data_IF_994424431431
#
_entry.id   IF_994424431431
#
_cell.length_a   1.000
_cell.length_b   1.000
_cell.length_c   1.000
_cell.angle_alpha   90.00
_cell.angle_beta   90.00
_cell.angle_gamma   90.00
#
_symmetry.space_group_name_H-M   'P 1'
#
loop_
_entity.id
_entity.type
_entity.pdbx_description
1 polymer ?
#
# COMPACT_ATOMS: atom_id res chain seq x y z
N UNK A 1 52.34 -19.20 -4.85
CA UNK A 1 51.06 -19.91 -5.10
C UNK A 1 49.52 -19.28 -4.30
N UNK A 2 50.37 -18.88 -2.95
CA UNK A 2 48.90 -18.97 -1.65
C UNK A 2 48.18 -17.60 -2.27
N UNK A 3 48.98 -16.19 -2.11
CA UNK A 3 48.10 -15.23 -3.03
C UNK A 3 47.22 -15.32 -3.96
N UNK A 4 47.54 -16.09 -4.90
CA UNK A 4 46.68 -16.07 -6.39
C UNK A 4 45.07 -17.00 -5.83
N UNK A 5 45.46 -18.19 -5.11
CA UNK A 5 44.72 -18.77 -4.42
C UNK A 5 43.47 -18.50 -3.06
N UNK A 6 44.23 -16.88 -2.91
CA UNK A 6 43.29 -16.42 -1.68
C UNK A 6 42.79 -15.35 -2.44
N UNK A 7 42.97 -14.90 -3.62
CA UNK A 7 42.15 -14.05 -4.39
C UNK A 7 41.07 -14.27 -4.73
N UNK A 8 41.06 -15.97 -5.36
CA UNK A 8 40.40 -16.57 -6.24
C UNK A 8 39.42 -17.00 -5.21
N UNK A 9 40.12 -17.51 -3.70
CA UNK A 9 38.42 -18.11 -2.90
C UNK A 9 37.73 -16.50 -2.47
N UNK A 10 38.39 -15.13 -2.45
CA UNK A 10 38.03 -14.25 -2.09
C UNK A 10 37.06 -13.75 -3.24
N UNK A 11 37.45 -13.59 -4.50
CA UNK A 11 36.25 -13.61 -4.99
C UNK A 11 35.06 -14.18 -5.79
N UNK A 12 35.29 -15.73 -5.43
CA UNK A 12 34.04 -16.92 -5.43
C UNK A 12 33.48 -16.42 -4.54
N UNK A 13 34.07 -16.05 -2.97
CA UNK A 13 33.29 -15.89 -2.00
C UNK A 13 32.73 -14.41 -2.42
N UNK A 14 32.73 -13.36 -2.85
CA UNK A 14 31.98 -12.17 -3.37
C UNK A 14 30.94 -12.33 -4.10
N UNK A 15 31.10 -12.98 -5.53
CA UNK A 15 30.71 -13.85 -6.25
C UNK A 15 29.31 -14.32 -5.83
N UNK A 16 29.57 -15.22 -4.73
CA UNK A 16 28.48 -16.30 -3.89
C UNK A 16 27.61 -15.35 -3.30
N UNK A 17 28.10 -14.20 -1.96
CA UNK A 17 27.39 -13.31 -1.61
C UNK A 17 26.34 -12.29 -2.74
N UNK A 18 27.08 -11.71 -3.80
CA UNK A 18 26.32 -11.19 -4.20
C UNK A 18 25.15 -11.88 -5.18
N UNK A 19 25.66 -12.94 -5.52
CA UNK A 19 24.33 -14.03 -6.39
C UNK A 19 23.27 -14.38 -5.27
N UNK A 20 23.83 -14.52 -3.51
CA UNK A 20 22.55 -14.50 -2.96
C UNK A 20 21.94 -13.12 -2.03
N UNK A 21 22.05 -12.12 -2.69
CA UNK A 21 21.74 -10.85 -1.93
C UNK A 21 20.99 -10.25 -3.55
N UNK A 22 21.42 -10.29 -4.48
CA UNK A 22 20.75 -10.32 -5.50
C UNK A 22 19.00 -10.73 -5.65
N UNK A 23 17.89 -10.02 -5.70
CA UNK A 23 16.74 -10.64 -6.31
C UNK A 23 16.80 -11.17 -7.91
N UNK A 24 15.75 -11.78 -7.54
CA UNK A 24 15.58 -12.28 -9.59
C UNK A 24 14.85 -11.18 -10.36
N UNK A 25 15.16 -11.31 -11.61
CA UNK A 25 14.09 -10.47 -12.43
C UNK A 25 12.91 -10.51 -12.44
N UNK A 26 12.48 -9.59 -12.73
CA UNK A 26 10.73 -9.75 -12.62
C UNK A 26 10.34 -10.31 -14.06
N UNK A 27 9.12 -11.28 -13.65
CA UNK A 27 8.43 -12.14 -14.47
C UNK A 27 7.31 -11.21 -15.55
N UNK A 28 8.06 -9.92 -16.27
CA UNK A 28 7.44 -9.00 -16.83
C UNK A 28 6.06 -9.53 -17.37
N UNK A 29 4.38 -9.43 -16.98
CA UNK A 29 3.50 -10.07 -18.22
C UNK A 29 2.83 -9.59 -19.18
N UNK A 30 2.84 -10.20 -20.22
CA UNK A 30 2.84 -10.05 -21.50
C UNK A 30 4.16 -10.37 -22.44
N UNK A 31 5.69 -10.75 -21.61
CA UNK A 31 6.68 -10.94 -22.32
C UNK A 31 7.02 -12.68 -22.85
N UNK A 32 7.62 -13.12 -23.50
CA UNK A 32 7.51 -14.51 -23.63
C UNK A 32 7.68 -15.66 -22.89
N UNK A 33 7.94 -15.00 -21.46
CA UNK A 33 7.99 -16.33 -20.67
C UNK A 33 7.23 -15.64 -19.13
N UNK A 34 6.45 -14.56 -19.75
CA UNK A 34 5.80 -13.96 -18.66
C UNK A 34 4.25 -14.17 -18.49
N UNK A 35 3.33 -14.13 -16.87
CA UNK A 35 2.49 -14.45 -16.72
C UNK A 35 1.40 -13.80 -18.35
N UNK A 36 0.34 -14.26 -18.61
CA UNK A 36 -0.21 -13.28 -19.27
C UNK A 36 -1.10 -12.26 -18.98
N UNK A 37 -1.35 -11.33 -19.88
CA UNK A 37 -1.98 -9.93 -19.52
C UNK A 37 -3.62 -10.52 -19.80
N UNK A 38 -4.26 -10.22 -18.74
CA UNK A 38 -5.90 -10.21 -19.30
C UNK A 38 -7.09 -8.44 -18.42
N UNK A 39 -6.21 -8.34 -18.31
CA UNK A 39 -6.50 -6.63 -17.88
C UNK A 39 -6.35 -5.34 -18.41
N UNK A 40 -7.46 -4.76 -18.85
CA UNK A 40 -7.61 -3.41 -18.84
C UNK A 40 -6.03 -2.46 -18.04
N UNK A 41 -4.56 -2.37 -18.99
CA UNK A 41 -3.74 -1.41 -18.71
C UNK A 41 -3.55 0.49 -19.21
N UNK A 42 -3.37 1.35 -18.51
CA UNK A 42 -3.47 2.65 -18.93
C UNK A 42 -1.51 2.75 -19.30
N UNK A 43 -0.82 3.23 -20.25
CA UNK A 43 0.67 3.44 -20.29
C UNK A 43 0.73 5.13 -19.89
N UNK A 44 1.76 4.49 -18.69
CA UNK A 44 2.02 6.13 -18.19
C UNK A 44 3.38 6.40 -19.00
N UNK A 45 3.77 7.86 -18.47
CA UNK A 45 4.80 8.84 -19.79
C UNK A 45 5.91 7.89 -19.60
N UNK A 46 6.47 7.19 -18.63
CA UNK A 46 8.01 6.34 -19.02
C UNK A 46 7.83 5.14 -19.44
N UNK A 47 6.50 4.78 -19.94
CA UNK A 47 6.40 3.63 -20.60
C UNK A 47 5.98 1.94 -20.03
N UNK A 48 5.75 2.39 -18.37
CA UNK A 48 5.03 1.28 -18.26
C UNK A 48 3.93 1.76 -17.78
N UNK A 49 3.05 0.42 -17.55
CA UNK A 49 1.62 0.22 -17.60
C UNK A 49 1.36 -0.18 -15.77
N UNK A 50 0.16 0.67 -15.77
CA UNK A 50 -0.94 0.46 -14.56
C UNK A 50 -2.08 -0.15 -15.18
N UNK A 51 -2.28 -1.83 -14.66
CA UNK A 51 -3.61 -2.56 -14.35
C UNK A 51 -4.33 -1.86 -13.90
N UNK A 52 -6.00 -1.84 -14.02
CA UNK A 52 -6.60 -1.29 -13.29
C UNK A 52 -8.64 -2.13 -13.72
N UNK A 53 -8.90 -1.83 -12.50
CA UNK A 53 -10.82 -2.13 -12.84
C UNK A 53 -11.20 -0.85 -12.31
N UNK A 54 -12.83 -0.62 -12.59
CA UNK A 54 -13.56 0.24 -12.71
C UNK A 54 -14.84 -0.29 -11.82
N UNK A 55 -15.22 0.28 -10.83
CA UNK A 55 -16.29 -0.14 -10.28
C UNK A 55 -17.44 1.05 -9.92
N UNK A 56 -18.59 0.59 -9.72
CA UNK A 56 -19.91 1.82 -9.37
C UNK A 56 -20.37 2.29 -10.83
N UNK A 57 -20.84 3.71 -10.90
CA UNK A 57 -20.94 4.34 -12.11
C UNK A 57 -20.06 4.49 -13.32
N UNK A 58 -20.51 4.32 -14.16
CA UNK A 58 -19.46 4.66 -15.31
C UNK A 58 -18.55 5.94 -15.22
N UNK A 59 -17.47 5.42 -15.38
CA UNK A 59 -16.74 7.20 -15.28
C UNK A 59 -17.11 8.22 -16.16
N UNK A 60 -17.65 8.35 -16.93
CA UNK A 60 -17.94 9.35 -18.36
C UNK A 60 -19.22 10.35 -17.49
N UNK A 61 -19.80 9.55 -16.27
CA UNK A 61 -21.28 9.91 -15.56
C UNK A 61 -20.91 9.94 -13.84
N UNK A 62 -20.08 9.53 -13.94
CA UNK A 62 -20.00 9.40 -12.00
C UNK A 62 -19.88 10.66 -11.68
N UNK A 63 -20.22 11.63 -10.80
CA UNK A 63 -19.61 13.05 -10.13
C UNK A 63 -18.73 12.79 -9.74
N UNK A 64 -18.56 11.31 -8.50
CA UNK A 64 -17.36 11.38 -7.81
C UNK A 64 -16.63 10.09 -8.31
N UNK A 65 -15.56 11.11 -8.79
CA UNK A 65 -14.45 10.00 -9.01
C UNK A 65 -12.90 9.36 -7.99
N UNK A 66 -12.61 8.33 -7.37
CA UNK A 66 -11.98 7.64 -6.74
C UNK A 66 -10.81 7.29 -7.06
N UNK A 67 -9.43 7.59 -7.09
CA UNK A 67 -8.71 6.16 -6.81
C UNK A 67 -8.37 5.53 -5.67
N UNK A 68 -8.01 4.05 -6.09
CA UNK A 68 -7.96 3.54 -4.94
C UNK A 68 -7.06 2.47 -4.99
N UNK A 69 -5.76 3.20 -3.78
CA UNK A 69 -4.76 2.15 -3.33
C UNK A 69 -5.31 1.07 -2.84
N UNK A 70 -4.80 -0.17 -2.77
CA UNK A 70 -4.69 -1.68 -2.26
C UNK A 70 -4.01 -1.56 -1.42
N UNK A 71 -4.24 -2.44 -0.70
CA UNK A 71 -3.42 -2.90 0.39
C UNK A 71 -2.36 -4.01 0.48
N UNK A 72 -1.31 -4.10 1.05
CA UNK A 72 -0.58 -5.26 1.06
C UNK A 72 -1.08 -6.65 0.95
N UNK A 73 0.02 -7.63 -0.16
CA UNK A 73 -1.10 -8.63 -0.41
C UNK A 73 -2.06 -8.65 -1.51
N UNK A 74 -2.80 -7.62 -1.75
CA UNK A 74 -3.75 -6.96 -2.65
C UNK A 74 -3.38 -7.13 -3.96
N UNK A 75 -4.59 -6.34 -4.74
CA UNK A 75 -4.44 -5.91 -6.04
C UNK A 75 -5.73 -5.28 -6.49
N UNK A 76 -6.05 -5.08 -7.67
CA UNK A 76 -6.75 -4.17 -7.94
C UNK A 76 -8.31 -5.10 -7.60
N UNK A 77 -8.03 -6.09 -7.95
CA UNK A 77 -9.29 -7.20 -7.66
C UNK A 77 -9.61 -7.23 -6.00
N UNK A 78 -8.99 -6.15 -5.21
CA UNK A 78 -9.40 -6.25 -3.93
C UNK A 78 -10.56 -6.33 -3.62
N UNK A 79 -11.40 -7.04 -2.93
CA UNK A 79 -12.79 -7.58 -2.44
C UNK A 79 -13.04 -5.53 -2.16
N UNK A 80 -14.58 -5.05 -2.38
CA UNK A 80 -15.26 -4.00 -2.55
C UNK A 80 -16.62 -4.49 -1.47
N UNK A 81 -16.58 -3.85 -0.04
CA UNK A 81 -18.15 -4.09 0.84
C UNK A 81 -18.99 -3.29 0.19
N UNK A 82 -19.13 -2.93 -1.06
CA UNK A 82 -19.53 -1.85 -1.80
C UNK A 82 -20.90 -2.23 -2.19
N UNK A 83 -22.49 -1.95 -2.58
CA UNK A 83 -23.19 -2.33 -3.63
C UNK A 83 -23.43 -1.50 -4.87
N UNK A 84 -23.92 -1.64 -5.84
CA UNK A 84 -23.92 -1.36 -6.85
C UNK A 84 -25.29 -0.13 -6.55
N UNK A 85 -26.12 -0.60 -5.98
CA UNK A 85 -26.56 0.76 -5.33
C UNK A 85 -26.37 1.61 -4.65
N UNK A 86 -25.36 1.54 -3.48
CA UNK A 86 -24.41 3.01 -2.82
C UNK A 86 -23.72 3.60 -4.27
N UNK A 87 -23.02 2.93 -4.77
CA UNK A 87 -22.38 3.77 -5.69
C UNK A 87 -23.51 4.75 -6.94
N UNK A 88 -24.42 3.97 -7.29
CA UNK A 88 -25.44 4.81 -8.16
C UNK A 88 -26.01 5.93 -7.05
N UNK A 89 -26.21 5.58 -5.71
CA UNK A 89 -27.02 6.39 -4.46
C UNK A 89 -25.80 7.82 -4.63
N UNK A 90 -24.36 7.34 -4.37
CA UNK A 90 -23.67 8.45 -3.85
C UNK A 90 -23.09 8.87 -5.41
N UNK A 91 -23.45 8.46 -6.84
CA UNK A 91 -22.61 8.78 -7.96
C UNK A 91 -21.22 8.86 -8.37
N UNK A 92 -21.03 7.51 -7.64
CA UNK A 92 -19.28 7.44 -7.78
C UNK A 92 -18.70 6.44 -8.56
N UNK A 93 -17.52 6.53 -9.01
CA UNK A 93 -16.97 5.84 -9.71
C UNK A 93 -15.13 5.37 -9.03
N UNK A 94 -15.05 4.11 -8.28
CA UNK A 94 -13.49 3.51 -7.92
C UNK A 94 -13.27 3.15 -9.35
N UNK A 95 -12.08 3.42 -9.31
CA UNK A 95 -10.64 3.29 -10.00
C UNK A 95 -10.14 2.67 -9.26
N UNK A 96 -9.87 1.25 -8.82
CA UNK A 96 -8.79 -0.03 -8.24
C UNK A 96 -7.55 0.00 -9.54
N UNK A 97 -6.96 0.06 -8.70
CA UNK A 97 -5.39 -0.29 -9.90
C UNK A 97 -4.50 -1.02 -8.67
N UNK A 98 -3.58 -1.86 -9.75
CA UNK A 98 -2.11 -2.68 -9.14
C UNK A 98 -1.23 -1.76 -9.15
N UNK A 99 -0.90 -1.06 -7.59
CA UNK A 99 0.79 -0.73 -7.40
C UNK A 99 1.91 -1.38 -8.15
N UNK A 100 2.51 -0.77 -8.67
CA UNK A 100 3.76 -1.32 -9.39
C UNK A 100 4.86 -2.46 -8.57
N UNK A 101 4.43 -3.06 -10.20
CA UNK A 101 4.84 -4.92 -9.51
C UNK A 101 4.00 -5.32 -8.58
N UNK A 102 2.83 -5.07 -8.74
CA UNK A 102 1.81 -5.86 -8.45
C UNK A 102 0.63 -6.39 -9.54
N UNK A 103 0.27 -7.51 -9.12
CA UNK A 103 -1.04 -8.10 -10.70
C UNK A 103 0.03 -7.90 -12.14
N UNK A 104 -0.65 -7.49 -12.84
CA UNK A 104 -0.53 -6.85 -13.92
C UNK A 104 0.44 -5.65 -14.04
N UNK A 105 0.37 -4.46 -13.38
CA UNK A 105 1.49 -3.13 -13.75
C UNK A 105 2.58 -3.55 -13.65
N UNK A 106 3.26 -2.96 -14.58
CA UNK A 106 4.46 -3.16 -14.60
C UNK A 106 5.42 -2.71 -13.87
N UNK A 107 6.38 -3.46 -12.84
CA UNK A 107 7.65 -3.23 -11.78
C UNK A 107 8.19 -1.57 -12.11
N UNK A 108 8.37 -1.63 -11.01
CA UNK A 108 9.09 0.00 -10.80
C UNK A 108 10.13 -0.14 -10.24
N UNK A 109 11.49 -0.82 -10.38
CA UNK A 109 12.57 -0.62 -9.61
C UNK A 109 12.72 0.70 -8.85
N UNK A 110 12.86 1.84 -9.41
CA UNK A 110 13.31 2.91 -8.64
C UNK A 110 11.95 3.64 -8.10
N UNK A 111 10.92 2.83 -7.85
CA UNK A 111 9.52 2.99 -7.21
C UNK A 111 10.29 4.02 -5.32
N UNK A 112 9.73 5.08 -5.27
CA UNK A 112 9.72 5.56 -4.11
C UNK A 112 8.57 6.20 -3.28
N UNK A 113 8.04 6.80 -2.28
CA UNK A 113 6.86 7.21 -1.85
C UNK A 113 6.33 8.20 -3.09
N UNK A 114 7.01 9.08 -3.42
CA UNK A 114 7.07 10.06 -4.25
C UNK A 114 6.44 9.88 -5.74
N UNK A 115 7.46 8.89 -6.18
CA UNK A 115 6.76 7.96 -8.14
C UNK A 115 5.29 7.93 -7.67
N UNK A 116 4.87 7.22 -6.39
CA UNK A 116 3.62 6.48 -6.36
C UNK A 116 2.43 7.50 -6.17
N UNK A 117 2.52 8.74 -6.18
CA UNK A 117 2.01 10.24 -6.16
C UNK A 117 1.73 10.48 -7.54
N UNK A 118 2.77 10.63 -8.28
CA UNK A 118 2.88 10.54 -9.75
C UNK A 118 2.02 9.57 -10.64
N UNK A 119 2.55 7.94 -10.25
CA UNK A 119 1.52 7.47 -11.06
C UNK A 119 0.23 7.01 -10.58
N UNK A 120 -0.31 7.65 -9.29
CA UNK A 120 -1.54 7.95 -9.26
C UNK A 120 -2.30 9.28 -10.17
N UNK A 121 -1.37 10.16 -10.31
CA UNK A 121 -1.75 11.83 -11.16
C UNK A 121 -1.74 10.93 -12.78
N UNK A 122 -0.55 10.34 -13.13
CA UNK A 122 -1.01 9.73 -14.83
C UNK A 122 -1.75 8.87 -15.04
N UNK A 123 -2.02 8.05 -14.05
CA UNK A 123 -3.49 7.12 -14.10
C UNK A 123 -4.89 7.81 -14.11
N UNK A 124 -4.86 9.19 -13.56
CA UNK A 124 -5.80 9.58 -13.48
C UNK A 124 -6.30 10.40 -14.65
N UNK A 125 -5.43 11.21 -14.90
CA UNK A 125 -4.72 12.08 -16.95
C UNK A 125 -5.61 10.97 -18.03
N UNK A 126 -4.61 9.76 -18.19
CA UNK A 126 -4.61 8.95 -19.17
C UNK A 126 -5.90 8.27 -18.89
N UNK A 127 -6.56 8.42 -17.89
CA UNK A 127 -7.88 7.42 -17.81
C UNK A 127 -9.32 8.85 -18.38
N UNK A 128 -8.58 9.88 -18.19
CA UNK A 128 -9.17 11.30 -18.35
C UNK A 128 -10.13 11.64 -17.26
N UNK A 129 -9.57 11.49 -16.26
CA UNK A 129 -10.61 11.75 -14.98
C UNK A 129 -10.87 13.35 -14.79
N UNK A 130 -11.96 13.99 -13.72
CA UNK A 130 -11.24 15.43 -13.99
C UNK A 130 -10.45 16.08 -13.61
N UNK A 131 -10.27 17.11 -13.44
CA UNK A 131 -9.00 17.88 -12.84
C UNK A 131 -8.94 17.51 -11.48
N UNK A 132 -9.70 17.29 -10.86
CA UNK A 132 -9.72 17.02 -9.38
C UNK A 132 -10.25 15.60 -9.45
N UNK A 133 -9.65 14.67 -8.32
CA UNK A 133 -10.58 13.37 -7.76
C UNK A 133 -10.22 13.05 -6.60
N UNK A 134 -11.15 12.21 -5.97
CA UNK A 134 -11.03 11.62 -4.44
C UNK A 134 -9.62 10.40 -4.78
N UNK A 135 -8.95 10.42 -2.97
CA UNK A 135 -7.80 8.99 -2.91
C UNK A 135 -8.12 8.53 -1.94
N UNK A 136 -7.88 6.89 -2.16
CA UNK A 136 -8.49 6.08 -0.56
C UNK A 136 -7.34 5.16 -0.93
N UNK A 137 -6.53 5.00 0.55
CA UNK A 137 -5.44 3.85 0.64
C UNK A 137 -5.91 3.29 2.14
N UNK A 138 -5.80 1.66 1.71
CA UNK A 138 -5.88 1.16 2.84
C UNK A 138 -4.33 0.23 3.53
N UNK A 139 -4.56 0.61 4.34
CA UNK A 139 -3.26 0.01 4.84
C UNK A 139 -1.54 0.13 4.91
N UNK A 140 -1.10 -0.74 3.84
CA UNK A 140 0.20 0.08 3.45
C UNK A 140 -0.26 1.04 1.81
N UNK A 141 -1.35 0.30 1.45
CA UNK A 141 -1.96 1.55 0.19
C UNK A 141 -2.39 3.12 0.83
N UNK A 142 -1.85 2.98 1.87
CA UNK A 142 -2.07 4.55 2.61
C UNK A 142 -0.85 5.87 2.67
N UNK A 143 0.43 5.08 2.43
CA UNK A 143 1.73 5.83 1.62
C UNK A 143 1.57 6.40 0.57
N UNK A 144 0.79 5.88 -0.42
CA UNK A 144 0.64 6.55 -1.95
C UNK A 144 -0.18 7.81 -1.48
N UNK A 145 -1.05 7.93 -0.60
CA UNK A 145 -2.09 8.60 -0.20
C UNK A 145 -0.85 9.79 0.75
N UNK A 146 -0.38 9.29 1.49
CA UNK A 146 0.54 10.77 1.90
C UNK A 146 1.54 11.52 1.16
N UNK A 147 1.83 10.32 0.17
CA UNK A 147 2.92 11.12 -1.07
C UNK A 147 1.46 12.17 -1.69
N UNK A 148 0.30 11.62 -2.08
CA UNK A 148 -0.55 12.49 -2.99
C UNK A 148 -0.85 13.96 -2.69
N UNK A 149 -0.84 13.79 -0.90
CA UNK A 149 -0.99 15.04 -0.12
C UNK A 149 0.00 16.02 -0.10
N UNK A 150 1.56 15.34 -0.54
CA UNK A 150 2.58 16.10 -0.31
C UNK A 150 2.73 16.56 -2.00
N UNK A 151 2.30 15.88 -3.04
CA UNK A 151 2.95 16.17 -4.13
C UNK A 151 1.92 16.33 -4.81
N UNK A 152 0.47 15.96 -4.88
CA UNK A 152 -0.34 16.47 -5.73
C UNK A 152 -1.29 16.80 -5.58
N UNK A 153 -1.20 17.68 -4.01
CA UNK A 153 -2.55 18.10 -3.48
C UNK A 153 -3.49 18.76 -4.32
N UNK A 154 -3.03 19.58 -5.15
CA UNK A 154 -4.23 20.40 -6.09
C UNK A 154 -4.89 20.17 -7.48
N UNK A 155 -4.23 18.17 -7.37
CA UNK A 155 -4.97 17.35 -8.04
C UNK A 155 -6.59 16.75 -6.89
N UNK A 156 -6.68 16.79 -6.06
CA UNK A 156 -7.07 16.35 -4.93
C UNK A 156 -8.43 17.19 -4.43
N UNK A 157 -9.76 16.50 -4.11
CA UNK A 157 -10.70 16.88 -3.92
C UNK A 157 -10.89 16.55 -2.62
N UNK A 158 -10.31 15.45 -2.03
CA UNK A 158 -10.16 14.97 -0.78
C UNK A 158 -9.63 13.56 -0.66
N UNK A 159 -8.99 13.19 0.49
CA UNK A 159 -8.23 11.64 0.59
C UNK A 159 -8.88 11.19 2.03
N UNK A 160 -8.80 9.81 2.14
CA UNK A 160 -8.86 8.57 2.98
C UNK A 160 -8.07 8.08 3.51
N UNK A 161 -7.09 8.00 4.64
CA UNK A 161 -6.47 6.81 4.98
C UNK A 161 -7.26 6.11 5.63
N UNK A 162 -7.44 4.90 5.56
CA UNK A 162 -7.84 3.73 6.10
C UNK A 162 -6.79 2.70 6.87
N UNK A 163 -6.82 2.36 8.20
CA UNK A 163 -5.80 1.69 8.98
C UNK A 163 -4.55 1.98 8.50
N UNK A 164 -4.04 3.26 8.10
CA UNK A 164 -2.66 3.47 7.56
C UNK A 164 -1.57 2.89 8.70
N UNK A 165 -0.74 2.61 7.57
CA UNK A 165 0.24 1.99 8.77
C UNK A 165 1.47 3.35 9.18
N UNK A 166 2.24 2.91 9.57
CA UNK A 166 2.99 4.19 10.47
C UNK A 166 4.50 3.90 10.23
N UNK A 167 5.37 4.43 9.83
CA UNK A 167 6.60 4.17 9.62
C UNK A 167 7.47 5.10 10.75
N UNK A 168 7.65 3.78 11.58
CA UNK A 168 8.45 4.13 12.99
C UNK A 168 9.72 5.12 13.07
N UNK A 169 10.30 5.22 11.86
CA UNK A 169 10.74 6.18 11.75
C UNK A 169 10.90 7.57 11.31
N UNK A 170 9.69 7.92 10.87
CA UNK A 170 9.34 9.08 10.42
C UNK A 170 9.92 10.43 11.85
N UNK A 171 10.37 11.16 11.28
CA UNK A 171 11.74 12.52 12.15
C UNK A 171 10.60 13.25 13.50
N UNK A 172 9.22 13.13 13.22
CA UNK A 172 8.62 14.02 13.69
C UNK A 172 7.62 12.98 14.44
N UNK A 173 8.06 11.43 14.82
CA UNK A 173 7.30 10.34 15.92
C UNK A 173 8.41 10.76 17.04
N UNK A 174 7.95 10.41 18.64
CA UNK A 174 9.15 10.82 19.33
C UNK A 174 9.70 9.26 19.60
N UNK A 175 10.94 9.36 19.53
CA UNK A 175 11.66 8.15 19.36
C UNK A 175 11.34 7.57 20.57
N UNK A 176 10.53 7.92 21.90
CA UNK A 176 10.47 6.62 22.44
C UNK A 176 8.59 6.22 22.30
N UNK A 177 8.56 6.94 21.95
CA UNK A 177 6.87 6.54 21.19
C UNK A 177 7.29 5.62 20.19
N UNK A 178 8.36 6.21 19.52
CA UNK A 178 8.21 4.84 18.22
C UNK A 178 9.13 3.31 18.87
N UNK A 179 10.12 3.50 19.31
CA UNK A 179 10.22 2.59 19.97
C UNK A 179 9.62 1.65 21.20
N UNK A 180 8.74 2.41 21.66
CA UNK A 180 7.46 1.33 22.53
C UNK A 180 6.54 0.70 21.38
N UNK A 181 5.97 1.38 20.37
CA UNK A 181 5.13 0.45 19.46
C UNK A 181 5.67 -0.43 18.96
N UNK A 182 7.23 -0.17 18.37
CA UNK A 182 7.78 -0.57 17.36
C UNK A 182 8.25 -2.30 17.97
N UNK A 183 8.13 -2.59 19.61
CA UNK A 183 8.88 -3.72 20.75
C UNK A 183 7.25 -4.25 20.59
N UNK A 184 5.99 -4.03 20.30
CA UNK A 184 5.20 -4.46 20.29
C UNK A 184 5.01 -5.67 19.28
N UNK A 185 5.49 -5.02 18.49
CA UNK A 185 5.49 -6.13 17.01
C UNK A 185 6.41 -7.75 17.31
N UNK A 186 5.55 -8.72 16.87
CA UNK A 186 6.28 -9.89 16.82
C UNK A 186 7.63 -9.31 16.54
N UNK A 187 8.86 -9.92 17.58
CA UNK A 187 10.28 -10.29 17.00
C UNK A 187 10.58 -10.50 15.35
N UNK A 188 9.91 -11.03 14.92
CA UNK A 188 10.62 -11.46 13.42
C UNK A 188 9.88 -9.95 12.51
N UNK A 189 8.77 -9.41 12.73
CA UNK A 189 8.41 -7.83 12.31
C UNK A 189 9.51 -7.04 12.90
N UNK A 190 10.34 -6.87 13.49
CA UNK A 190 10.93 -6.02 14.05
C UNK A 190 11.95 -6.32 13.43
N UNK A 191 12.88 -7.43 13.50
CA UNK A 191 13.99 -7.85 12.31
C UNK A 191 13.47 -7.08 11.11
N UNK A 192 12.86 -7.65 10.51
CA UNK A 192 12.61 -7.70 8.84
C UNK A 192 11.78 -6.12 8.65
N UNK A 193 11.15 -5.28 9.07
CA UNK A 193 11.47 -3.72 9.17
C UNK A 193 12.56 -3.14 9.85
N UNK A 194 13.14 -3.44 10.83
CA UNK A 194 14.78 -2.69 11.12
C UNK A 194 15.51 -3.47 9.45
N UNK A 195 15.66 -4.32 9.06
CA UNK A 195 16.57 -4.62 8.13
C UNK A 195 15.87 -3.73 6.87
N UNK A 196 14.60 -3.94 6.70
CA UNK A 196 13.71 -2.99 5.39
C UNK A 196 14.45 -1.26 5.52
N UNK A 197 14.29 -0.63 6.60
CA UNK A 197 14.77 0.51 6.97
C UNK A 197 16.58 0.76 6.92
N UNK A 198 17.18 -0.13 7.94
CA UNK A 198 18.65 0.22 8.68
C UNK A 198 19.82 -0.62 6.97
N UNK A 199 19.14 -1.66 6.50
CA UNK A 199 19.87 -2.26 5.40
C UNK A 199 19.18 -3.30 3.75
N UNK A 200 18.13 -2.24 3.70
CA UNK A 200 17.66 -2.64 2.57
C UNK A 200 18.45 -3.80 1.55
N UNK A 201 19.37 -3.33 1.24
CA UNK A 201 20.51 -4.63 0.61
C UNK A 201 20.36 -5.85 0.83
N UNK A 202 20.41 -6.43 2.12
CA UNK A 202 19.94 -7.59 2.60
C UNK A 202 18.82 -8.05 2.58
N UNK A 203 17.46 -6.83 2.50
CA UNK A 203 16.36 -7.47 2.77
C UNK A 203 15.66 -9.05 2.06
N UNK A 204 16.10 -9.07 0.41
CA UNK A 204 15.91 -10.22 -0.29
C UNK A 204 16.28 -11.59 0.58
N UNK A 205 17.49 -11.54 1.09
CA UNK A 205 18.15 -12.65 1.39
C UNK A 205 17.83 -12.83 2.57
N UNK A 206 17.45 -11.72 3.47
CA UNK A 206 16.55 -11.74 4.82
C UNK A 206 15.19 -13.26 4.50
N UNK A 207 14.46 -12.25 3.58
CA UNK A 207 13.31 -12.83 3.56
C UNK A 207 13.24 -14.61 2.66
N UNK A 208 14.38 -14.96 2.09
CA UNK A 208 14.49 -16.52 2.06
C UNK A 208 14.89 -17.39 3.03
N UNK A 209 14.87 -16.68 4.48
CA UNK A 209 15.63 -17.99 5.34
C UNK A 209 14.14 -18.32 5.91
N UNK A 210 14.31 -19.79 5.66
CA UNK A 210 13.51 -20.66 6.03
C UNK A 210 13.00 -21.00 7.02
N UNK A 211 13.94 -20.09 8.72
CA UNK A 211 13.55 -20.27 10.04
C UNK A 211 12.83 -19.75 10.57
N UNK A 212 11.66 -18.90 9.52
CA UNK A 212 10.88 -17.84 9.78
C UNK A 212 9.44 -18.40 9.40
N UNK A 213 8.74 -17.89 10.12
CA UNK A 213 7.30 -18.90 9.28
C UNK A 213 6.85 -17.24 8.84
N UNK A 214 5.19 -18.11 7.63
CA UNK A 214 4.59 -16.76 6.83
C UNK A 214 4.16 -15.48 7.60
N UNK A 215 4.54 -14.39 6.71
CA UNK A 215 4.61 -12.62 7.23
C UNK A 215 2.39 -13.34 8.26
N UNK A 216 1.66 -13.92 7.83
CA UNK A 216 0.65 -14.07 7.89
C UNK A 216 0.32 -15.30 9.52
N UNK A 217 0.76 -14.42 10.77
CA UNK A 217 0.23 -15.41 12.00
C UNK A 217 -0.47 -15.17 12.76
N UNK A 218 -0.93 -16.48 13.47
CA UNK A 218 -1.78 -16.44 14.41
C UNK A 218 -1.95 -15.57 15.23
N UNK A 219 -3.03 -14.83 15.79
CA UNK A 219 -3.26 -13.49 16.95
C UNK A 219 -3.18 -12.20 16.11
N UNK A 220 -2.67 -12.23 14.86
CA UNK A 220 -2.61 -10.69 14.43
C UNK A 220 -3.98 -10.12 14.16
N UNK A 221 -4.77 -10.86 13.72
CA UNK A 221 -6.15 -10.67 12.94
C UNK A 221 -7.20 -11.02 14.60
N UNK A 222 -8.35 -10.33 15.12
CA UNK A 222 -9.68 -10.47 15.91
C UNK A 222 -10.60 -11.46 15.25
N UNK A 223 -11.00 -12.06 15.98
CA UNK A 223 -12.57 -13.15 15.50
C UNK A 223 -13.53 -12.21 14.83
N UNK A 224 -13.54 -11.07 14.61
CA UNK A 224 -13.97 -10.11 14.33
C UNK A 224 -13.81 -9.87 11.99
N UNK A 225 -12.55 -10.08 12.61
CA UNK A 225 -11.32 -9.80 11.29
C UNK A 225 -11.65 -11.17 10.56
N UNK A 226 -11.56 -12.04 10.95
CA UNK A 226 -11.29 -13.46 10.88
C UNK A 226 -13.07 -14.43 10.19
N UNK A 227 -13.55 -13.72 10.87
CA UNK A 227 -15.12 -13.70 10.18
C UNK A 227 -15.10 -12.89 8.59
N UNK A 228 -15.00 -11.97 8.80
CA UNK A 228 -14.56 -11.15 7.50
C UNK A 228 -13.57 -11.99 6.50
N UNK A 229 -12.49 -12.13 6.62
CA UNK A 229 -11.60 -12.43 5.96
C UNK A 229 -12.12 -13.99 5.45
N UNK A 230 -12.63 -14.92 6.23
CA UNK A 230 -13.89 -16.35 5.76
C UNK A 230 -14.43 -15.91 4.79
N UNK A 231 -15.56 -14.60 4.19
CA UNK A 231 -16.53 -14.90 3.50
C UNK A 231 -15.37 -14.02 2.01
N UNK A 232 -14.44 -12.84 2.27
CA UNK A 232 -13.56 -12.78 0.77
C UNK A 232 -12.80 -13.52 0.62
N UNK A 233 -12.43 -15.20 1.30
CA UNK A 233 -11.42 -16.10 0.89
C UNK A 233 -12.80 -16.88 -0.04
N UNK A 234 -13.97 -16.94 0.50
CA UNK A 234 -15.10 -17.89 -0.42
C UNK A 234 -15.48 -17.09 -1.41
N UNK A 235 -15.06 -15.66 -1.78
CA UNK A 235 -15.55 -15.39 -2.73
C UNK A 235 -14.44 -14.42 -3.56
N UNK A 236 -12.98 -14.52 -3.39
CA UNK A 236 -12.23 -14.32 -4.29
C UNK A 236 -11.56 -15.52 -4.72
N UNK A 237 -10.97 -15.65 -5.88
CA UNK A 237 -10.66 -17.28 -6.71
C UNK A 237 -9.34 -17.33 -6.89
N UNK A 238 -8.04 -15.84 -6.83
CA UNK A 238 -6.64 -16.27 -7.10
C UNK A 238 -6.13 -15.26 -6.34
N UNK A 239 -5.42 -15.48 -4.98
CA UNK A 239 -4.19 -15.30 -4.65
C UNK A 239 -2.86 -14.70 -5.63
N UNK A 240 -2.74 -16.00 -6.48
CA UNK A 240 -1.62 -16.24 -7.24
C UNK A 240 -1.11 -15.15 -7.89
N UNK A 241 -2.27 -14.53 -8.67
CA UNK A 241 -2.34 -12.86 -9.56
C UNK A 241 -1.47 -11.65 -9.00
N UNK A 242 -1.42 -11.36 -7.30
CA UNK A 242 -0.66 -10.44 -6.65
C UNK A 242 0.31 -10.59 -6.63
N UNK A 243 1.43 -11.78 -6.96
CA UNK A 243 2.69 -12.00 -7.13
C UNK A 243 2.95 -12.56 -8.52
N UNK A 244 2.35 -12.35 -8.98
CA UNK A 244 2.28 -13.06 -10.19
C UNK A 244 3.78 -12.80 -10.72
N UNK A 245 4.43 -12.07 -10.72
CA UNK A 245 5.89 -10.86 -11.10
C UNK A 245 7.15 -11.39 -10.21
N UNK A 246 6.45 -12.01 -9.29
CA UNK A 246 7.45 -12.47 -8.36
C UNK A 246 7.55 -11.18 -7.03
N UNK A 247 7.25 -12.28 -5.99
CA UNK A 247 7.67 -11.60 -4.59
C UNK A 247 8.33 -10.13 -4.13
N UNK A 248 9.75 -10.25 -5.12
CA UNK A 248 10.39 -8.99 -4.68
C UNK A 248 9.83 -7.49 -4.85
N UNK A 249 9.16 -7.79 -6.72
CA UNK A 249 8.80 -6.29 -6.92
C UNK A 249 7.52 -6.19 -6.23
N UNK A 250 6.55 -6.97 -5.98
CA UNK A 250 5.08 -7.12 -5.11
C UNK A 250 5.69 -6.54 -3.60
N UNK A 251 5.78 -7.80 -3.18
CA UNK A 251 5.45 -7.69 -1.45
C UNK A 251 6.94 -6.88 -0.60
N UNK A 252 8.23 -7.20 -1.35
CA UNK A 252 9.53 -7.24 -0.35
C UNK A 252 9.67 -5.80 -1.30
N UNK A 253 9.37 -5.33 -2.14
CA UNK A 253 9.34 -3.59 -2.86
C UNK A 253 8.57 -2.43 -2.43
N UNK A 254 7.19 -3.01 -1.79
CA UNK A 254 6.61 -2.33 -0.47
C UNK A 254 6.66 -2.21 0.42
N UNK A 255 7.27 -3.05 1.35
CA UNK A 255 7.67 -3.27 2.54
C UNK A 255 9.11 -2.26 2.78
N UNK A 256 10.06 -2.11 1.57
CA UNK A 256 11.41 -1.75 1.80
C UNK A 256 10.88 0.02 1.17
N UNK A 257 9.82 0.55 0.32
CA UNK A 257 9.36 1.71 0.47
C UNK A 257 8.66 2.41 1.36
N UNK A 258 7.12 1.80 2.25
CA UNK A 258 7.13 1.99 3.13
C UNK A 258 7.53 2.07 4.11
N UNK A 259 8.88 1.52 4.49
CA UNK A 259 10.36 2.01 5.37
C UNK A 259 11.39 2.33 5.35
N UNK A 260 11.59 2.85 3.92
CA UNK A 260 12.41 3.91 3.46
C UNK A 260 12.35 5.13 4.16
N UNK A 261 13.85 5.90 4.33
CA UNK A 261 13.94 7.81 4.62
C UNK A 261 13.26 8.29 3.55
N UNK A 262 11.83 8.65 4.04
CA UNK A 262 11.42 9.85 2.73
C UNK A 262 11.84 10.79 2.59
N UNK A 263 11.46 11.47 1.57
CA UNK A 263 12.36 12.85 1.46
C UNK A 263 10.90 14.05 1.92
N UNK A 264 10.03 13.59 2.62
CA UNK A 264 9.32 14.49 3.56
C UNK A 264 8.70 13.35 4.44
N UNK A 265 7.99 14.36 6.08
CA UNK A 265 7.84 13.56 6.74
C UNK A 265 6.11 13.79 6.91
N UNK A 266 5.28 13.01 6.83
CA UNK A 266 4.02 13.40 6.74
C UNK A 266 3.25 14.45 7.87
N UNK A 267 3.70 14.34 8.95
CA UNK A 267 3.42 15.03 9.81
C UNK A 267 3.89 16.65 9.82
N UNK A 268 4.72 16.99 8.69
CA UNK A 268 4.38 18.42 8.30
C UNK A 268 3.89 19.09 7.30
N UNK A 269 3.05 18.35 7.36
CA UNK A 269 1.98 18.81 5.95
C UNK A 269 1.17 19.77 6.87
N UNK A 270 0.65 20.41 5.65
CA UNK A 270 -0.55 21.54 6.10
C UNK A 270 -1.24 21.34 5.37
N UNK A 271 -3.10 21.46 5.49
CA UNK A 271 -3.75 21.43 5.13
C UNK A 271 -3.72 22.43 3.94
N UNK A 272 -4.02 21.38 2.81
CA UNK A 272 -4.05 22.16 1.06
C UNK A 272 -5.76 22.46 0.68
N UNK A 273 -6.09 21.92 1.23
CA UNK A 273 -7.61 21.86 1.22
C UNK A 273 -9.02 22.60 1.48
N UNK A 274 -9.37 23.69 0.52
CA UNK A 274 -10.02 24.49 1.08
C UNK A 274 -11.86 24.59 1.38
N UNK A 275 -12.25 23.68 -0.06
CA UNK A 275 -13.44 22.77 0.65
C UNK A 275 -13.63 21.18 0.39
N UNK A 276 -12.04 20.94 0.44
CA UNK A 276 -12.29 18.90 1.16
C UNK A 276 -11.96 18.99 2.31
N UNK A 277 -11.63 17.52 2.49
CA UNK A 277 -11.27 17.10 3.81
C UNK A 277 -10.60 15.83 3.60
N UNK A 278 -9.25 15.55 4.59
CA UNK A 278 -8.73 14.45 4.57
C UNK A 278 -8.98 13.40 6.01
N UNK A 279 -9.30 12.36 5.82
CA UNK A 279 -9.87 11.56 7.01
C UNK A 279 -9.00 10.53 7.18
N UNK A 280 -8.76 10.06 8.36
CA UNK A 280 -8.58 9.17 8.91
C UNK A 280 -9.06 7.95 9.92
N UNK A 281 -9.08 6.88 9.19
CA UNK A 281 -10.23 5.76 9.71
C UNK A 281 -9.15 4.67 10.48
N UNK A 282 -9.45 4.16 12.08
CA UNK A 282 -8.77 3.28 12.56
C UNK A 282 -9.69 2.32 13.21
N UNK A 283 -9.60 0.90 13.24
CA UNK A 283 -10.63 0.02 14.05
C UNK A 283 -9.38 0.26 15.55
N UNK A 284 -10.33 0.23 16.63
CA UNK A 284 -10.11 0.62 18.15
C UNK A 284 -9.33 -0.93 18.58
N UNK A 285 -9.81 -1.71 17.92
CA UNK A 285 -8.74 -3.08 18.05
C UNK A 285 -7.95 -3.73 17.06
N UNK A 286 -7.82 -2.89 16.31
CA UNK A 286 -6.84 -3.26 15.19
C UNK A 286 -5.33 -3.48 15.72
N UNK A 287 -5.11 -5.32 15.56
CA UNK A 287 -3.89 -5.67 16.46
C UNK A 287 -2.39 -5.72 15.34
N UNK A 288 -3.10 -5.39 13.65
CA UNK A 288 -1.97 -5.11 12.43
C UNK A 288 -1.26 -3.93 12.78
N UNK A 289 -2.27 -2.50 12.69
CA UNK A 289 -1.46 -1.58 12.71
C UNK A 289 -1.86 -0.83 14.24
N UNK A 290 -0.98 -0.75 15.17
CA UNK A 290 -1.01 0.27 16.58
C UNK A 290 -1.60 1.28 16.61
N UNK A 291 -2.84 1.77 16.99
CA UNK A 291 -3.48 3.10 16.78
C UNK A 291 -3.01 4.38 17.37
N UNK A 292 -1.72 3.83 18.71
CA UNK A 292 -1.31 4.92 18.99
C UNK A 292 -0.29 6.03 18.00
N UNK A 293 0.68 5.23 17.14
CA UNK A 293 0.73 6.05 16.10
C UNK A 293 0.03 6.97 15.95
N UNK A 294 -1.46 6.35 15.28
CA UNK A 294 -1.82 7.13 14.28
C UNK A 294 -2.79 8.14 15.28
N UNK A 295 -3.19 7.51 16.53
CA UNK A 295 -3.49 8.63 17.67
C UNK A 295 -2.50 10.28 17.74
N UNK A 296 -1.42 9.95 17.68
CA UNK A 296 -0.31 10.73 17.69
C UNK A 296 -0.65 11.93 16.41
N UNK A 297 0.01 11.12 15.54
CA UNK A 297 -0.31 11.65 13.45
C UNK A 297 -1.66 12.62 13.45
N UNK A 298 -2.70 12.17 14.16
CA UNK A 298 -3.86 13.09 13.78
C UNK A 298 -3.94 14.29 14.78
N UNK A 299 -3.17 13.80 16.25
CA UNK A 299 -2.94 15.12 17.33
C UNK A 299 -2.08 16.18 16.77
N UNK A 300 -1.17 15.59 16.04
CA UNK A 300 0.09 16.96 14.97
C UNK A 300 -0.59 17.12 13.97
N UNK A 301 -1.80 16.56 13.22
CA UNK A 301 -2.24 17.09 12.02
C UNK A 301 -3.72 17.32 12.12
N UNK A 302 -4.15 18.15 13.15
CA UNK A 302 -5.75 18.47 13.24
C UNK A 302 -6.49 18.85 12.34
N UNK A 303 -6.00 19.05 10.82
CA UNK A 303 -7.03 19.19 9.97
C UNK A 303 -7.11 17.69 9.31
N UNK A 304 -6.86 16.58 9.74
CA UNK A 304 -7.25 15.56 9.61
C UNK A 304 -8.47 15.33 10.18
N UNK A 305 -9.28 14.12 9.45
CA UNK A 305 -11.04 14.22 10.75
C UNK A 305 -10.53 12.71 10.67
N UNK A 306 -10.33 12.50 12.27
CA UNK A 306 -10.33 11.07 13.02
C UNK A 306 -11.29 10.21 13.16
N UNK A 307 -11.38 9.15 13.00
CA UNK A 307 -12.70 8.02 13.04
C UNK A 307 -12.47 7.06 13.66
N UNK A 308 -12.11 6.83 14.43
CA UNK A 308 -12.50 5.83 15.41
C UNK A 308 -13.48 4.96 15.41
N UNK A 309 -13.47 3.37 15.00
CA UNK A 309 -14.87 2.49 15.17
C UNK A 309 -14.38 1.48 15.70
N UNK A 310 -15.56 1.29 17.17
CA UNK A 310 -15.11 0.77 18.10
C UNK A 310 -15.01 -0.85 17.89
N UNK A 311 -14.56 -1.77 18.75
CA UNK A 311 -14.38 -3.30 18.66
C UNK A 311 -14.72 -3.48 17.32
N UNK A 312 -13.68 -3.27 16.50
CA UNK A 312 -13.49 -3.83 14.84
C UNK A 312 -12.17 -3.58 14.45
N UNK A 313 -11.45 -4.90 13.99
CA UNK A 313 -10.28 -4.86 13.55
C UNK A 313 -9.31 -3.84 12.94
N UNK A 314 -8.47 -4.95 11.98
CA UNK A 314 -7.88 -4.13 10.35
C UNK A 314 -8.54 -3.92 9.26
N UNK A 315 -9.14 -5.31 9.17
CA UNK A 315 -9.75 -5.39 7.96
C UNK A 315 -11.90 -4.90 8.09
N UNK A 316 -11.74 -4.38 8.91
CA UNK A 316 -13.30 -3.82 9.26
C UNK A 316 -13.64 -2.92 7.59
N UNK A 317 -12.69 -2.72 6.86
CA UNK A 317 -13.58 -1.90 5.12
C UNK A 317 -14.13 -2.78 4.55
N UNK A 318 -13.88 -4.00 4.72
CA UNK A 318 -14.88 -4.98 4.08
C UNK A 318 -15.85 -5.53 4.67
N UNK A 319 -16.63 -4.40 5.88
CA UNK A 319 -18.01 -4.81 6.18
C UNK A 319 -18.71 -4.01 5.50
N UNK A 320 -19.69 -3.76 5.00
CA UNK A 320 -20.65 -3.22 4.08
C UNK A 320 -20.86 -1.58 4.91
N UNK A 321 -21.10 -1.74 6.20
CA UNK A 321 -21.57 -0.78 6.98
C UNK A 321 -20.69 0.29 7.23
N UNK A 322 -19.09 -0.20 7.18
CA UNK A 322 -17.84 0.42 7.27
C UNK A 322 -17.76 1.06 6.32
N UNK A 323 -17.41 0.52 4.79
CA UNK A 323 -17.34 0.56 4.13
C UNK A 323 -17.93 1.92 3.36
N UNK A 324 -19.36 2.03 3.71
CA UNK A 324 -20.38 3.27 3.17
C UNK A 324 -20.22 4.21 4.31
N UNK A 325 -20.00 3.83 5.46
CA UNK A 325 -19.67 5.26 6.02
C UNK A 325 -18.20 5.76 5.72
N UNK A 326 -17.13 5.42 5.57
CA UNK A 326 -16.10 5.41 4.66
C UNK A 326 -16.37 6.66 3.64
N UNK A 327 -17.03 6.08 2.57
CA UNK A 327 -17.31 6.43 1.37
C UNK A 327 -18.20 7.71 1.58
N UNK A 328 -19.64 7.58 2.35
CA UNK A 328 -20.30 9.12 2.77
C UNK A 328 -19.01 10.22 3.38
N UNK A 329 -18.18 9.56 4.48
CA UNK A 329 -17.44 11.04 5.21
C UNK A 329 -16.77 11.54 3.90
N UNK A 330 -16.27 11.10 2.98
CA UNK A 330 -15.02 10.87 1.99
C UNK A 330 -15.89 12.04 0.87
N UNK A 331 -16.97 11.87 1.14
CA UNK A 331 -18.00 13.00 -0.11
C UNK A 331 -18.55 13.33 0.52
N UNK A 332 -19.09 13.72 1.71
CA UNK A 332 -19.43 15.10 2.01
C UNK A 332 -18.90 16.18 2.33
N UNK A 333 -19.48 17.20 1.62
CA UNK A 333 -19.36 18.47 1.36
C UNK A 333 -19.03 19.62 2.76
#
# INVERSE_FOLDING_TARGET
>A
MITPIVVAFAVGLVGWVYQALKPPPPKICGSPNGPPLTSRRVKLNDGRHLAYREFGVPKEKAQHKIILSHGYYDSRHMYLAASQELMEELNACIILYDRAGYGESDPYPSRSAQTEAFDIEELADKLELDSKFYVIGFSLGAYPIWSCLKYIPHRLVGACLVVPFVNYWWPSIPSALAKQSFRKLPLLFQFTYGIAHYTPWIYYWWTKQKWFPSMFREGMFIDYDLELLKKIIDTQNNNQEVTQQGEYESLHRDVLVAYANWEFDPMELTNQFKEGSVHLWQGSADRVICNELNHYVVQKLPWIRYHEVPNVGHLFVYDPENFEAIMRSLLAR
#
